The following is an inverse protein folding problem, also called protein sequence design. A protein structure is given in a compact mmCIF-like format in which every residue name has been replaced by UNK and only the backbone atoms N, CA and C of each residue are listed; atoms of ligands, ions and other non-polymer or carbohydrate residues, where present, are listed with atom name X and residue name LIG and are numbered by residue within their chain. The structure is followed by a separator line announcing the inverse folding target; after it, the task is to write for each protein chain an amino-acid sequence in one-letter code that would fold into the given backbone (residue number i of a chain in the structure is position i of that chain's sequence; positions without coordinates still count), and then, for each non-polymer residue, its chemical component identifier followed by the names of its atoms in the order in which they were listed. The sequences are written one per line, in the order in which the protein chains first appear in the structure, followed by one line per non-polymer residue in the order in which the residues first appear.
data_IF_379777415065
#
_entry.id   IF_379777415065
#
_cell.length_a   1.000
_cell.length_b   1.000
_cell.length_c   1.000
_cell.angle_alpha   90.00
_cell.angle_beta   90.00
_cell.angle_gamma   90.00
#
_symmetry.space_group_name_H-M   'P 1'
#
loop_
_entity.id
_entity.type
_entity.pdbx_description
1 polymer ?
#
# COMPACT_ATOMS: atom_id res chain seq x y z
N UNK A 1 -31.11 12.12 2.90
CA UNK A 1 -29.94 12.54 3.82
C UNK A 1 -29.43 11.48 4.06
N UNK A 2 -28.41 11.38 3.23
CA UNK A 2 -27.65 10.17 4.19
C UNK A 2 -26.61 10.55 4.53
N UNK A 3 -25.99 10.12 5.71
CA UNK A 3 -25.22 10.12 6.90
C UNK A 3 -23.89 10.06 5.80
N UNK A 4 -22.87 11.23 5.79
CA UNK A 4 -21.78 11.23 5.98
C UNK A 4 -21.05 11.06 7.35
N UNK A 5 -20.99 9.32 7.57
CA UNK A 5 -19.96 8.98 8.65
C UNK A 5 -18.72 9.33 8.20
N UNK A 6 -18.39 10.66 9.17
CA UNK A 6 -17.22 11.07 8.35
C UNK A 6 -16.00 9.64 8.97
N UNK A 7 -15.66 9.05 8.26
CA UNK A 7 -14.11 8.17 8.67
C UNK A 7 -13.43 8.60 9.49
N UNK A 8 -13.73 8.93 11.02
CA UNK A 8 -12.56 9.25 11.56
C UNK A 8 -11.40 8.67 10.79
N UNK A 9 -10.16 8.89 10.88
CA UNK A 9 -9.08 9.01 10.26
C UNK A 9 -7.77 8.37 11.52
N UNK A 10 -7.75 7.64 11.34
CA UNK A 10 -6.60 7.06 13.18
C UNK A 10 -6.00 8.31 13.52
N UNK A 11 -6.24 8.45 14.87
CA UNK A 11 -4.70 9.41 15.10
C UNK A 11 -2.97 9.15 14.84
N UNK A 12 -3.07 8.44 14.48
CA UNK A 12 -1.91 7.79 13.91
C UNK A 12 -1.54 6.82 12.74
N UNK A 13 -1.52 6.74 11.66
CA UNK A 13 -1.34 5.66 10.37
C UNK A 13 0.20 5.93 9.78
N UNK A 14 0.76 4.82 9.46
CA UNK A 14 2.05 4.34 8.75
C UNK A 14 1.40 3.73 7.43
N UNK A 15 1.55 5.37 6.32
CA UNK A 15 1.55 5.44 5.04
C UNK A 15 2.85 4.69 3.94
N UNK A 16 3.26 4.54 5.11
CA UNK A 16 4.75 3.94 4.12
C UNK A 16 6.15 3.67 5.06
N UNK A 17 6.18 2.29 5.36
CA UNK A 17 5.99 1.29 4.41
C UNK A 17 4.38 0.57 4.47
N UNK A 18 3.65 0.45 3.31
CA UNK A 18 2.61 0.11 3.15
C UNK A 18 1.97 -1.36 3.84
N UNK A 19 2.26 -1.77 4.81
CA UNK A 19 1.87 -2.66 5.49
C UNK A 19 2.07 -2.68 6.86
N UNK A 20 1.32 -1.73 7.48
CA UNK A 20 0.47 -1.05 8.53
C UNK A 20 -0.64 -2.42 8.85
N UNK A 21 -0.50 -2.34 10.36
CA UNK A 21 -1.55 -3.45 11.00
C UNK A 21 -2.41 -2.89 10.69
N UNK A 22 -3.40 -3.69 10.68
CA UNK A 22 -5.05 -3.28 10.86
C UNK A 22 -5.72 -2.99 11.60
N UNK A 23 -5.92 -1.95 12.22
CA UNK A 23 -6.75 -1.72 13.24
C UNK A 23 -8.35 -1.00 12.72
N UNK A 24 -8.79 -0.40 14.07
CA UNK A 24 -9.74 0.74 14.22
C UNK A 24 -9.02 1.44 14.94
N UNK A 25 -9.84 2.99 14.63
CA UNK A 25 -9.63 3.96 15.59
C UNK A 25 -9.42 3.76 17.64
N UNK A 26 -11.07 3.11 17.44
CA UNK A 26 -11.51 3.10 18.82
C UNK A 26 -10.50 1.63 19.80
N UNK A 27 -9.40 1.30 18.94
CA UNK A 27 -8.69 0.01 19.31
C UNK A 27 -7.46 0.67 19.76
N UNK A 28 -6.83 2.01 18.59
CA UNK A 28 -5.73 2.68 19.44
C UNK A 28 -6.17 3.74 19.79
N UNK A 29 -7.02 4.41 20.42
CA UNK A 29 -7.78 4.92 21.20
C UNK A 29 -7.70 4.27 22.80
N UNK A 30 -7.71 2.85 22.59
CA UNK A 30 -7.48 1.89 24.00
C UNK A 30 -5.80 1.58 24.60
N UNK A 31 -4.93 1.93 23.96
CA UNK A 31 -3.59 2.27 23.86
C UNK A 31 -3.08 0.93 23.70
N UNK A 32 -3.20 0.18 23.09
CA UNK A 32 -2.82 -1.52 22.58
C UNK A 32 -1.55 -0.75 21.90
N UNK A 33 -0.68 -2.13 22.58
CA UNK A 33 0.77 -2.14 21.25
C UNK A 33 0.00 -2.08 19.97
N UNK A 34 0.84 -1.15 18.94
CA UNK A 34 0.70 -1.54 17.44
C UNK A 34 -1.00 -1.15 17.69
N UNK A 35 -1.56 -0.06 18.36
CA UNK A 35 -2.96 0.29 17.69
C UNK A 35 -4.47 -0.92 19.06
N UNK A 36 -3.31 -1.93 18.76
CA UNK A 36 -4.47 -2.94 19.07
C UNK A 36 -4.64 -3.83 17.77
N UNK A 37 -4.01 -3.65 16.93
CA UNK A 37 -4.05 -4.15 15.58
C UNK A 37 -3.88 -5.15 15.25
N UNK A 38 -4.35 -5.75 14.19
CA UNK A 38 -3.84 -7.48 13.54
C UNK A 38 -2.75 -7.29 12.65
N UNK A 39 -1.77 -8.05 13.11
CA UNK A 39 -0.81 -8.20 11.91
C UNK A 39 -1.10 -8.99 10.27
N UNK A 40 -0.20 -7.90 9.39
CA UNK A 40 -0.60 -8.31 7.98
C UNK A 40 1.16 -8.95 7.08
N UNK A 41 0.94 -9.24 6.14
CA UNK A 41 1.82 -9.14 5.62
C UNK A 41 2.84 -8.32 5.03
N UNK A 42 4.61 -8.91 5.36
CA UNK A 42 5.40 -8.07 5.27
C UNK A 42 5.88 -7.88 4.11
N UNK A 43 6.08 -6.43 3.89
CA UNK A 43 6.39 -5.56 2.80
C UNK A 43 7.74 -5.33 2.49
N UNK A 44 8.74 -5.35 1.38
CA UNK A 44 9.75 -5.38 1.09
C UNK A 44 10.18 -3.80 1.30
N UNK A 45 10.97 -3.67 2.05
CA UNK A 45 11.58 -1.89 2.86
C UNK A 45 12.96 -1.51 2.58
N UNK A 46 13.12 -0.65 1.83
CA UNK A 46 14.55 -0.08 1.26
C UNK A 46 15.68 -0.06 2.02
N UNK A 47 16.54 -0.37 2.14
CA UNK A 47 17.80 -0.05 3.90
C UNK A 47 18.48 1.41 3.48
N UNK A 48 18.64 1.53 2.01
CA UNK A 48 19.98 2.53 1.74
C UNK A 48 19.75 4.28 1.52
N UNK A 49 17.87 4.22 2.05
CA UNK A 49 17.41 5.58 2.02
C UNK A 49 15.84 5.68 2.64
N UNK A 50 16.06 4.74 3.70
CA UNK A 50 14.86 4.40 4.46
C UNK A 50 13.90 5.68 5.00
N UNK A 51 12.72 5.44 4.90
CA UNK A 51 12.13 6.98 4.76
C UNK A 51 10.78 5.75 6.01
N UNK A 52 9.78 6.41 6.42
CA UNK A 52 8.81 6.69 6.92
C UNK A 52 7.55 7.66 6.76
N UNK A 53 6.83 7.51 6.13
CA UNK A 53 5.69 8.07 5.64
C UNK A 53 4.66 8.41 6.70
N UNK A 54 3.73 9.06 7.84
CA UNK A 54 3.06 9.25 8.53
C UNK A 54 2.01 10.18 8.32
N UNK A 55 0.53 9.17 8.44
CA UNK A 55 -0.08 10.35 8.81
C UNK A 55 -0.75 10.92 10.43
N UNK A 56 -1.12 11.59 10.92
CA UNK A 56 -1.55 11.89 12.77
C UNK A 56 -1.92 13.20 12.90
N UNK A 57 -1.87 13.49 14.05
CA UNK A 57 -2.48 14.88 15.17
C UNK A 57 -1.70 15.72 14.88
N UNK A 58 -2.02 17.39 14.76
CA UNK A 58 -1.47 18.46 15.44
C UNK A 58 -0.64 17.93 16.54
N UNK A 59 0.39 18.92 16.93
CA UNK A 59 1.00 18.84 18.04
C UNK A 59 1.71 17.33 18.85
N UNK A 60 1.48 16.28 18.32
CA UNK A 60 1.82 14.93 18.41
C UNK A 60 3.43 14.78 18.02
N UNK A 61 4.24 13.88 18.90
CA UNK A 61 5.55 14.30 19.01
C UNK A 61 5.84 12.31 18.51
N UNK A 62 6.50 12.40 17.82
CA UNK A 62 6.66 10.61 16.82
C UNK A 62 8.08 10.49 17.44
N UNK A 63 7.76 9.33 17.70
CA UNK A 63 9.00 7.92 18.11
C UNK A 63 9.27 6.87 16.83
N UNK A 64 10.15 6.65 16.52
CA UNK A 64 10.20 5.58 15.13
C UNK A 64 10.86 4.36 15.62
N UNK A 65 10.70 3.17 16.36
CA UNK A 65 11.83 2.19 16.80
C UNK A 65 11.40 1.34 15.95
N UNK A 66 12.06 0.00 15.81
CA UNK A 66 12.33 -0.95 14.73
C UNK A 66 12.54 -2.57 15.87
N UNK A 67 11.82 -3.53 16.10
CA UNK A 67 12.12 -5.09 16.28
C UNK A 67 12.24 -5.59 15.35
N UNK A 68 13.34 -6.06 15.52
CA UNK A 68 14.03 -7.52 14.35
C UNK A 68 13.69 -8.65 14.75
N UNK A 69 13.85 -9.46 13.92
CA UNK A 69 13.59 -10.95 14.13
C UNK A 69 15.15 -11.77 14.02
N UNK A 70 15.44 -12.49 14.55
CA UNK A 70 17.08 -13.33 14.05
C UNK A 70 16.64 -14.24 12.29
N UNK A 71 15.61 -14.30 11.83
CA UNK A 71 14.98 -15.12 11.06
C UNK A 71 14.39 -14.73 10.07
N UNK A 72 14.19 -14.80 8.85
CA UNK A 72 13.98 -14.73 7.50
C UNK A 72 12.51 -14.84 7.10
N UNK A 73 12.09 -15.96 8.10
CA UNK A 73 10.51 -16.87 7.73
C UNK A 73 9.96 -16.20 8.91
N UNK A 74 10.16 -16.02 10.43
CA UNK A 74 9.32 -15.18 11.90
C UNK A 74 9.46 -14.08 12.13
N UNK A 75 8.30 -13.57 11.92
CA UNK A 75 7.91 -12.04 12.31
C UNK A 75 8.78 -12.03 13.94
N UNK A 76 9.04 -10.94 14.30
CA UNK A 76 9.24 -10.35 15.41
C UNK A 76 7.99 -10.75 16.05
N UNK A 77 8.46 -11.69 17.88
CA UNK A 77 7.50 -11.39 18.43
C UNK A 77 6.89 -9.87 19.43
N UNK A 78 5.82 -9.56 19.44
CA UNK A 78 5.74 -8.30 20.18
C UNK A 78 4.42 -8.34 21.14
N UNK A 79 5.20 -7.95 22.41
CA UNK A 79 4.49 -7.93 23.50
C UNK A 79 3.84 -6.61 23.91
N UNK A 80 5.07 -5.81 23.84
CA UNK A 80 5.01 -4.27 24.43
C UNK A 80 5.93 -3.82 23.76
N UNK A 81 5.28 -1.66 23.77
CA UNK A 81 6.76 -1.09 23.44
C UNK A 81 8.29 -1.50 23.42
N UNK A 82 8.91 -2.54 24.48
CA UNK A 82 10.05 -3.36 24.86
C UNK A 82 10.26 -4.60 23.86
N UNK A 83 9.48 -4.42 23.02
CA UNK A 83 9.95 -5.62 21.51
C UNK A 83 10.42 -4.82 20.34
N UNK A 84 10.78 -3.80 20.29
CA UNK A 84 11.12 -2.40 19.73
C UNK A 84 12.85 -1.94 20.13
N UNK A 85 13.45 -2.32 20.15
CA UNK A 85 15.22 -1.60 21.06
C UNK A 85 15.53 -1.33 20.32
N UNK A 86 15.45 -0.74 18.72
CA UNK A 86 15.85 0.51 18.10
C UNK A 86 15.51 1.60 17.85
N UNK A 87 15.99 2.46 18.36
CA UNK A 87 15.37 3.94 17.60
C UNK A 87 15.74 4.02 16.46
N UNK A 88 15.20 4.39 15.14
CA UNK A 88 15.35 4.46 14.11
C UNK A 88 15.20 6.41 14.13
N UNK A 89 14.26 6.99 14.56
CA UNK A 89 14.28 8.36 14.61
C UNK A 89 13.57 9.06 16.10
N UNK A 90 13.64 9.86 16.43
CA UNK A 90 12.61 10.77 17.93
C UNK A 90 12.52 11.94 17.81
N UNK A 91 11.49 12.50 18.15
CA UNK A 91 11.26 13.89 18.43
C UNK A 91 10.63 15.08 17.43
N UNK A 92 10.72 14.11 16.22
CA UNK A 92 9.73 15.05 14.75
C UNK A 92 8.39 15.08 15.31
N UNK A 93 7.42 16.34 15.03
CA UNK A 93 6.56 16.60 15.30
C UNK A 93 5.47 16.91 14.61
N UNK A 94 4.40 16.97 14.50
CA UNK A 94 3.07 17.15 13.50
C UNK A 94 3.16 18.68 13.55
N UNK A 95 3.06 19.65 12.94
CA UNK A 95 2.96 20.83 13.13
C UNK A 95 1.11 21.73 13.09
N UNK A 96 0.69 20.43 11.92
CA UNK A 96 -0.39 20.21 11.86
C UNK A 96 -1.16 18.65 11.35
N UNK A 97 -1.90 18.68 11.44
CA UNK A 97 -2.85 17.53 11.68
C UNK A 97 -2.42 17.23 9.65
N UNK A 98 -2.59 16.11 9.42
CA UNK A 98 -1.80 15.60 8.43
C UNK A 98 -0.34 14.46 7.71
N UNK A 99 0.49 14.82 7.20
CA UNK A 99 1.74 14.14 6.72
C UNK A 99 2.54 14.48 7.18
N UNK A 100 3.86 13.52 7.92
CA UNK A 100 4.79 13.91 7.92
C UNK A 100 6.00 12.67 7.62
N UNK A 101 6.79 13.23 7.04
CA UNK A 101 8.14 12.09 6.43
C UNK A 101 9.52 12.52 6.96
N UNK A 102 9.71 11.04 7.39
CA UNK A 102 10.90 11.13 8.26
C UNK A 102 11.95 10.27 7.59
N UNK A 103 12.93 10.66 7.48
CA UNK A 103 13.79 9.71 6.89
C UNK A 103 14.71 9.37 8.54
N UNK A 104 14.94 8.01 8.35
CA UNK A 104 14.96 7.07 9.56
C UNK A 104 16.52 6.42 8.76
N UNK A 105 17.13 6.28 10.13
CA UNK A 105 18.65 5.46 9.68
C UNK A 105 18.41 3.95 10.65
N UNK A 106 18.99 2.86 9.24
CA UNK A 106 18.82 1.47 10.45
C UNK A 106 20.62 0.96 10.27
N UNK A 107 20.63 0.36 11.38
CA UNK A 107 21.74 -0.25 11.52
C UNK A 107 22.15 -0.71 10.15
N UNK A 108 23.41 -0.66 9.87
CA UNK A 108 24.21 -1.59 8.64
C UNK A 108 24.37 -2.61 8.98
N UNK A 109 24.52 -3.40 9.71
CA UNK A 109 25.00 -4.92 10.16
C UNK A 109 23.52 -6.09 9.89
N UNK A 110 22.31 -5.42 10.01
CA UNK A 110 21.14 -6.16 9.98
C UNK A 110 21.07 -6.59 8.14
N UNK A 111 21.01 -7.96 8.65
CA UNK A 111 21.11 -9.30 7.23
C UNK A 111 19.95 -8.85 6.08
N UNK A 112 20.43 -8.47 4.94
CA UNK A 112 19.35 -8.73 3.60
C UNK A 112 18.34 -9.93 3.88
N UNK A 113 16.99 -9.80 4.07
CA UNK A 113 15.93 -10.67 3.98
C UNK A 113 15.40 -10.79 5.34
N UNK A 114 15.90 -9.92 6.77
CA UNK A 114 15.20 -9.66 8.01
C UNK A 114 14.15 -9.31 7.71
N UNK A 115 13.25 -9.88 8.51
CA UNK A 115 12.27 -9.74 9.19
C UNK A 115 12.39 -8.17 10.49
N UNK A 116 11.35 -7.61 10.16
CA UNK A 116 11.43 -6.54 11.28
C UNK A 116 9.55 -6.06 11.25
N UNK A 117 9.69 -5.53 12.34
CA UNK A 117 8.40 -5.05 12.86
C UNK A 117 8.87 -3.47 13.00
N UNK A 118 8.32 -2.37 12.40
CA UNK A 118 8.56 -0.82 12.68
C UNK A 118 7.35 -0.92 14.07
N UNK A 119 7.94 0.06 14.79
CA UNK A 119 6.43 0.81 15.68
C UNK A 119 6.85 2.29 15.91
N UNK A 120 5.90 2.75 15.45
CA UNK A 120 5.84 4.05 15.29
C UNK A 120 4.60 4.92 16.65
N UNK A 121 5.13 5.23 17.52
CA UNK A 121 4.07 6.51 18.38
C UNK A 121 4.17 7.48 18.62
N UNK A 122 2.96 7.97 18.85
CA UNK A 122 3.02 9.43 18.81
C UNK A 122 2.19 9.74 20.17
N UNK A 123 2.68 10.89 20.79
CA UNK A 123 2.60 11.63 22.14
C UNK A 123 2.25 12.83 21.90
N UNK A 124 0.93 13.01 22.42
CA UNK A 124 0.44 14.37 22.41
C UNK A 124 0.25 14.71 23.62
N UNK A 125 -0.53 15.94 24.28
CA UNK A 125 -0.56 16.41 25.31
C UNK A 125 -1.31 15.65 26.64
N UNK A 126 -2.32 14.82 26.02
CA UNK A 126 -3.12 13.84 26.75
C UNK A 126 -3.26 12.19 26.56
N UNK A 127 -2.88 12.23 25.13
CA UNK A 127 -2.83 10.73 24.59
C UNK A 127 -1.28 10.38 24.34
N UNK A 128 -1.37 8.84 24.28
CA UNK A 128 -0.33 8.33 22.89
C UNK A 128 -1.32 7.54 22.18
N UNK A 129 -0.85 7.19 21.24
CA UNK A 129 -1.17 5.90 20.38
C UNK A 129 -0.02 5.52 19.70
N UNK A 130 -0.21 4.27 19.05
CA UNK A 130 0.85 3.99 18.32
C UNK A 130 0.39 2.53 17.12
N UNK A 131 0.88 2.45 16.19
CA UNK A 131 1.28 1.87 14.99
C UNK A 131 2.09 0.97 14.56
N UNK A 132 1.78 -0.09 13.97
CA UNK A 132 3.18 -1.10 13.49
C UNK A 132 3.24 -1.18 11.62
N UNK A 133 4.23 -1.67 11.56
CA UNK A 133 4.38 -2.03 10.06
C UNK A 133 5.27 -3.11 9.71
N UNK A 134 4.80 -4.36 9.57
CA UNK A 134 5.57 -5.47 8.71
C UNK A 134 6.54 -5.23 7.32
N UNK A 135 8.06 -5.57 7.62
CA UNK A 135 8.71 -5.53 6.87
C UNK A 135 9.73 -6.29 6.85
N UNK A 136 10.35 -6.67 5.29
CA UNK A 136 11.22 -7.21 5.25
C UNK A 136 12.52 -6.16 4.41
N UNK A 137 13.52 -6.24 5.13
CA UNK A 137 14.42 -5.44 4.82
C UNK A 137 15.39 -6.19 3.54
N UNK A 138 15.78 -4.77 2.64
CA UNK A 138 16.50 -5.23 1.69
C UNK A 138 17.20 -4.40 0.94
N UNK A 139 18.27 -4.41 0.56
CA UNK A 139 19.60 -3.62 0.03
C UNK A 139 18.49 -2.88 -1.26
N UNK A 140 18.72 -1.53 -1.37
CA UNK A 140 18.32 -1.26 -2.69
C UNK A 140 19.06 -1.04 -3.39
N UNK A 141 19.29 -2.20 -3.88
CA UNK A 141 19.96 -2.56 -5.63
C UNK A 141 18.90 -3.01 -6.56
N UNK A 142 17.78 -3.03 -6.26
CA UNK A 142 16.98 -3.92 -7.17
C UNK A 142 15.85 -3.24 -7.42
N UNK A 143 15.64 -2.49 -8.42
CA UNK A 143 14.35 -2.17 -9.21
C UNK A 143 13.98 -1.19 -8.89
N UNK A 144 14.05 0.38 -9.91
CA UNK A 144 12.91 1.23 -9.50
C UNK A 144 12.59 2.13 -8.27
N UNK A 145 13.24 3.01 -7.97
CA UNK A 145 12.64 4.21 -7.23
C UNK A 145 11.93 4.52 -7.95
N UNK A 146 11.45 4.43 -9.00
CA UNK A 146 10.31 4.99 -9.67
C UNK A 146 8.95 4.21 -9.17
N UNK A 147 7.90 5.03 -9.31
CA UNK A 147 6.36 4.40 -8.83
C UNK A 147 5.51 4.11 -9.91
N UNK A 148 5.10 2.87 -10.02
CA UNK A 148 4.94 2.74 -11.33
C UNK A 148 3.50 2.41 -10.98
N UNK A 149 2.33 3.05 -11.69
CA UNK A 149 0.79 2.93 -11.36
C UNK A 149 0.16 2.51 -13.06
N UNK A 150 -0.51 1.38 -12.86
CA UNK A 150 -1.14 0.70 -14.63
C UNK A 150 0.13 0.55 -15.56
N UNK A 151 1.31 0.31 -15.14
CA UNK A 151 2.35 0.06 -15.73
C UNK A 151 3.14 1.18 -16.66
N UNK A 152 2.74 2.10 -16.22
CA UNK A 152 3.01 3.69 -16.42
C UNK A 152 4.04 4.40 -14.80
N UNK A 153 5.00 4.81 -15.41
CA UNK A 153 5.67 5.92 -14.32
C UNK A 153 4.65 7.68 -13.77
N UNK A 154 4.47 6.94 -12.73
CA UNK A 154 4.12 8.17 -11.92
C UNK A 154 4.72 9.13 -12.12
N UNK A 155 4.42 10.88 -12.42
CA UNK A 155 5.25 11.70 -12.87
C UNK A 155 4.37 13.17 -12.14
N UNK A 156 5.87 13.57 -11.28
CA UNK A 156 5.63 15.30 -10.39
C UNK A 156 4.95 15.89 -11.49
N UNK A 157 3.78 16.83 -10.83
CA UNK A 157 2.89 17.45 -11.84
C UNK A 157 3.38 18.71 -12.17
N UNK A 158 3.88 18.91 -11.16
CA UNK A 158 4.99 20.62 -11.08
C UNK A 158 5.84 20.33 -11.97
N UNK A 159 6.40 19.40 -12.15
CA UNK A 159 8.36 19.15 -12.44
C UNK A 159 8.50 18.30 -14.02
N UNK A 160 7.43 17.28 -14.02
CA UNK A 160 7.38 16.74 -15.26
C UNK A 160 8.49 15.34 -15.09
N UNK A 161 9.19 15.09 -13.78
CA UNK A 161 10.02 14.22 -13.53
C UNK A 161 9.21 13.09 -13.30
N UNK A 162 9.59 11.77 -13.07
CA UNK A 162 9.36 10.35 -12.52
C UNK A 162 9.24 10.78 -11.18
N UNK A 163 8.10 10.23 -10.64
CA UNK A 163 8.48 10.33 -8.77
C UNK A 163 9.09 9.29 -8.08
N UNK A 164 9.63 9.62 -7.54
CA UNK A 164 10.32 8.33 -6.84
C UNK A 164 8.99 7.64 -5.71
N UNK A 165 9.40 6.52 -4.75
CA UNK A 165 9.03 6.29 -3.76
C UNK A 165 8.42 7.22 -2.69
N UNK A 166 9.75 7.80 -2.78
CA UNK A 166 9.57 9.10 -1.47
C UNK A 166 9.06 9.63 -1.97
N UNK A 167 9.06 10.82 -3.34
CA UNK A 167 8.23 11.88 -3.39
C UNK A 167 7.33 11.60 -3.59
N UNK A 168 6.44 10.45 -3.78
CA UNK A 168 5.12 9.76 -3.59
C UNK A 168 4.60 10.01 -2.53
N UNK A 169 5.36 9.37 -1.72
CA UNK A 169 5.02 9.23 -0.19
C UNK A 169 4.89 10.54 0.92
N UNK A 170 5.75 11.31 0.43
CA UNK A 170 6.14 12.57 1.22
C UNK A 170 6.40 13.47 0.38
N UNK A 171 5.27 14.05 -0.63
CA UNK A 171 4.56 15.10 -1.33
C UNK A 171 4.06 15.33 -0.10
N UNK A 172 4.09 17.05 0.94
CA UNK A 172 3.16 18.13 1.25
C UNK A 172 2.03 18.41 0.12
N UNK A 173 2.05 18.51 -1.13
CA UNK A 173 0.56 18.45 -1.57
C UNK A 173 -0.28 16.99 -1.04
N UNK A 174 -1.70 17.61 -1.24
CA UNK A 174 -2.75 17.18 -2.08
C UNK A 174 -2.39 16.42 -3.55
N UNK A 175 -1.07 15.64 -3.91
CA UNK A 175 -0.73 14.74 -4.25
C UNK A 175 -1.85 13.76 -4.04
N UNK A 176 -3.44 13.63 -4.29
CA UNK A 176 -4.18 12.75 -4.27
C UNK A 176 -3.47 11.52 -4.36
N UNK A 177 -3.89 10.43 -3.75
CA UNK A 177 -3.52 9.69 -3.89
C UNK A 177 -4.31 9.42 -4.92
N UNK A 178 -3.17 8.80 -6.28
CA UNK A 178 -4.15 9.62 -7.95
C UNK A 178 -4.80 8.73 -8.20
N UNK A 179 -6.11 8.98 -7.68
CA UNK A 179 -7.32 8.55 -8.14
C UNK A 179 -7.38 6.78 -8.02
N UNK A 180 -7.75 6.28 -6.56
CA UNK A 180 -8.22 5.06 -6.34
C UNK A 180 -9.14 4.02 -6.90
N UNK A 181 -9.97 4.74 -8.05
CA UNK A 181 -11.00 4.96 -8.96
C UNK A 181 -10.00 3.79 -9.80
N UNK A 182 -10.72 2.64 -9.89
CA UNK A 182 -10.48 1.42 -11.09
C UNK A 182 -11.35 1.49 -12.27
N UNK A 183 -11.60 2.29 -13.39
CA UNK A 183 -12.07 2.17 -14.41
C UNK A 183 -11.69 1.37 -15.84
N UNK A 184 -12.58 0.46 -15.63
CA UNK A 184 -11.93 -0.37 -16.67
C UNK A 184 -13.82 -1.04 -17.72
N UNK A 185 -13.27 -1.31 -18.87
CA UNK A 185 -14.20 -1.49 -20.10
C UNK A 185 -14.72 -3.60 -20.00
N UNK A 186 -16.43 -3.56 -19.44
CA UNK A 186 -16.72 -4.51 -19.94
C UNK A 186 -17.89 -4.59 -20.56
N UNK A 187 -18.32 -5.55 -21.66
CA UNK A 187 -19.40 -5.35 -22.39
C UNK A 187 -19.78 -3.78 -23.19
N UNK A 188 -18.58 -3.26 -23.70
CA UNK A 188 -18.92 -1.91 -24.33
C UNK A 188 -19.62 -0.62 -23.57
N UNK A 189 -19.41 -0.64 -22.15
CA UNK A 189 -19.89 0.00 -21.47
C UNK A 189 -18.37 0.52 -20.34
N UNK A 190 -18.04 1.16 -19.81
CA UNK A 190 -16.95 1.37 -18.82
C UNK A 190 -17.53 1.55 -17.58
N UNK A 191 -16.81 0.66 -16.36
CA UNK A 191 -17.18 0.36 -14.90
C UNK A 191 -16.25 1.48 -14.21
N UNK A 192 -16.62 1.83 -13.59
CA UNK A 192 -15.68 2.72 -12.72
C UNK A 192 -16.52 2.64 -11.30
N UNK A 193 -15.01 2.21 -10.41
CA UNK A 193 -15.35 1.99 -8.70
C UNK A 193 -15.36 3.45 -8.28
N UNK A 194 -16.09 3.95 -7.44
CA UNK A 194 -16.32 5.31 -6.58
C UNK A 194 -15.94 6.38 -7.35
N UNK A 195 -15.89 7.82 -7.19
CA UNK A 195 -15.38 9.06 -7.85
C UNK A 195 -14.42 9.46 -8.48
N UNK A 196 -14.52 8.89 -9.57
CA UNK A 196 -12.83 8.94 -10.60
C UNK A 196 -13.29 10.11 -11.28
N UNK A 197 -12.23 10.81 -11.32
CA UNK A 197 -12.15 11.70 -12.59
C UNK A 197 -12.60 12.00 -13.72
N UNK A 198 -13.28 12.93 -14.22
CA UNK A 198 -13.63 12.89 -15.42
C UNK A 198 -12.43 12.54 -16.96
N UNK A 199 -11.12 12.32 -16.39
CA UNK A 199 -10.14 12.17 -17.24
C UNK A 199 -10.16 10.26 -17.64
N UNK A 200 -10.35 9.62 -16.20
CA UNK A 200 -10.52 8.46 -16.44
C UNK A 200 -11.45 7.33 -17.01
N UNK A 201 -12.76 8.57 -16.74
CA UNK A 201 -13.89 7.89 -17.32
C UNK A 201 -13.58 7.72 -18.82
N UNK A 202 -12.95 9.06 -19.56
CA UNK A 202 -12.99 9.23 -20.63
C UNK A 202 -11.96 8.31 -21.34
N UNK A 203 -10.92 7.88 -20.45
CA UNK A 203 -10.19 6.49 -20.92
C UNK A 203 -10.86 4.83 -21.37
N UNK A 204 -11.44 4.99 -20.16
CA UNK A 204 -12.13 3.65 -19.96
C UNK A 204 -13.17 3.73 -21.29
N UNK A 205 -13.92 4.80 -21.70
CA UNK A 205 -14.89 5.21 -22.47
C UNK A 205 -14.33 5.00 -24.01
N UNK A 206 -13.22 5.39 -24.15
CA UNK A 206 -11.78 5.27 -25.46
C UNK A 206 -11.75 3.75 -25.40
N UNK A 207 -11.58 2.86 -24.29
CA UNK A 207 -11.47 1.69 -24.49
C UNK A 207 -12.46 0.52 -24.98
N UNK A 208 -13.41 0.68 -24.48
CA UNK A 208 -15.24 0.21 -24.63
C UNK A 208 -15.28 0.22 -26.10
N UNK A 209 -14.94 1.84 -26.44
CA UNK A 209 -15.16 2.04 -28.28
C UNK A 209 -14.22 1.47 -29.22
N UNK A 210 -12.72 1.32 -28.10
CA UNK A 210 -11.56 0.64 -29.19
C UNK A 210 -11.93 -1.14 -29.47
N UNK A 211 -12.49 -1.25 -27.97
CA UNK A 211 -13.00 -2.89 -28.40
C UNK A 211 -14.04 -3.23 -29.26
N UNK A 212 -15.17 -2.61 -29.17
CA UNK A 212 -16.28 -2.25 -30.00
C UNK A 212 -16.01 -1.94 -31.76
N UNK A 213 -14.68 -1.85 -31.81
CA UNK A 213 -13.76 -1.54 -33.44
C UNK A 213 -13.29 -2.27 -34.01
N UNK A 214 -12.92 -3.61 -33.04
CA UNK A 214 -11.72 -4.86 -33.96
C UNK A 214 -13.14 -5.40 -34.57
N UNK A 215 -12.63 -5.85 -35.95
CA UNK A 215 -13.15 -6.51 -36.76
C UNK A 215 -13.30 -8.16 -36.05
N UNK A 216 -14.30 -8.83 -35.76
CA UNK A 216 -14.23 -9.47 -35.28
C UNK A 216 -13.59 -11.01 -36.36
N UNK A 217 -12.74 -11.37 -36.60
CA UNK A 217 -12.27 -12.09 -37.08
C UNK A 217 -12.82 -13.96 -37.79
N UNK A 218 -13.70 -13.79 -38.24
CA UNK A 218 -14.58 -14.58 -38.81
C UNK A 218 -13.84 -15.70 -39.14
N UNK A 219 -13.67 -16.52 -38.78
CA UNK A 219 -12.59 -17.99 -38.48
C UNK A 219 -14.00 -19.10 -39.21
N UNK A 220 -14.07 -18.90 -40.24
CA UNK A 220 -14.94 -19.95 -41.05
C UNK A 220 -14.51 -21.40 -40.63
N UNK A 221 -15.32 -22.00 -40.07
CA UNK A 221 -15.11 -24.05 -40.01
C UNK A 221 -16.48 -24.31 -40.42
N UNK A 222 -16.49 -24.87 -41.44
CA UNK A 222 -17.03 -26.57 -41.80
C UNK A 222 -18.42 -26.65 -41.27
N UNK A 223 -19.42 -27.19 -42.11
CA UNK A 223 -20.41 -27.50 -42.34
C UNK A 223 -20.13 -29.07 -42.05
N UNK A 224 -21.48 -29.48 -40.71
CA UNK A 224 -21.18 -31.16 -40.53
C UNK A 224 -21.25 -31.98 -41.18
N UNK A 225 -20.84 -33.18 -40.88
CA UNK A 225 -20.95 -34.49 -41.62
C UNK A 225 -20.56 -35.84 -40.96
N UNK A 226 -21.03 -36.75 -40.17
CA UNK A 226 -20.61 -37.98 -40.01
C UNK A 226 -20.40 -38.89 -38.94
N UNK A 227 -20.97 -39.07 -37.96
CA UNK A 227 -21.29 -40.60 -37.63
C UNK A 227 -20.09 -40.92 -36.99
N UNK A 228 -21.11 -41.69 -35.60
CA UNK A 228 -20.43 -42.39 -34.27
C UNK A 228 -19.58 -43.42 -35.16
N UNK A 229 -18.74 -44.09 -34.31
CA UNK A 229 -18.78 -45.75 -33.39
C UNK A 229 -19.11 -45.89 -31.76
N UNK A 230 -20.14 -47.13 -31.62
CA UNK A 230 -20.10 -47.15 -30.13
C UNK A 230 -19.25 -48.39 -30.41
N UNK A 231 -18.46 -49.17 -29.32
CA UNK A 231 -17.40 -50.14 -29.40
C UNK A 231 -16.70 -50.33 -27.77
N UNK A 232 -17.64 -50.41 -26.92
CA UNK A 232 -17.12 -51.18 -25.79
C UNK A 232 -18.37 -52.58 -25.41
N UNK A 233 -17.16 -53.47 -25.86
CA UNK A 233 -17.47 -54.82 -25.61
C UNK A 233 -16.63 -55.98 -25.02
N UNK A 234 -16.25 -56.69 -24.88
CA UNK A 234 -15.50 -57.89 -24.57
C UNK A 234 -16.40 -58.85 -24.52
N UNK A 235 -16.09 -59.91 -24.96
CA UNK A 235 -15.77 -61.73 -24.37
C UNK A 235 -15.57 -62.41 -25.30
N UNK A 236 -14.82 -63.54 -24.65
CA UNK A 236 -14.82 -64.78 -25.40
C UNK A 236 -15.13 -65.46 -26.55
#
# INVERSE_FOLDING_TARGET
VAALAGLAAAHLDINYPTSSWDFTEEQQEQGGVCGGGSRVAAVAWGTDSAFVSLSGDEGHTVRVLLGTSSSTTENVTVTDASSFPLVLSEGASFSSSGNLCLPVTLPTDLPTGTRATLFVEATGEDESVSSCAEVVLVPTNSGSTVVIEHGAAVVNPETGANMTVRDYFCSNGTIAALDTCSCHCHGGEEHCDDSCSPEHVSAAAAECSAASSSPSASSASGSSGSSAPSATGSVG
#
